data_IF_330837112353
#
_entry.id   IF_330837112353
#
_cell.length_a   1.000
_cell.length_b   1.000
_cell.length_c   1.000
_cell.angle_alpha   90.00
_cell.angle_beta   90.00
_cell.angle_gamma   90.00
#
_symmetry.space_group_name_H-M   'P 1'
#
loop_
_entity.id
_entity.type
_entity.pdbx_description
1 polymer ?
#
# COMPACT_ATOMS: atom_id res chain seq x y z
N UNK A 1 18.54 1.29 -11.62
CA UNK A 1 17.41 0.68 -11.04
C UNK A 1 16.05 1.60 -11.95
N UNK A 2 15.26 0.03 -11.93
CA UNK A 2 14.21 1.13 -13.09
C UNK A 2 13.17 0.87 -11.84
N UNK A 3 12.07 2.19 -12.38
CA UNK A 3 10.83 1.84 -11.67
C UNK A 3 10.00 2.16 -12.76
N UNK A 4 8.71 1.05 -12.42
CA UNK A 4 7.67 0.72 -13.39
C UNK A 4 6.96 1.08 -12.21
N UNK A 5 5.27 1.89 -13.36
CA UNK A 5 3.89 1.25 -12.45
C UNK A 5 3.23 -0.01 -12.79
N UNK A 6 2.64 -0.41 -11.95
CA UNK A 6 2.31 -1.40 -12.03
C UNK A 6 0.74 -1.28 -12.73
N UNK A 7 0.10 0.02 -11.93
CA UNK A 7 -1.17 0.02 -12.62
C UNK A 7 -1.74 1.09 -11.97
N UNK A 8 -2.77 1.57 -12.79
CA UNK A 8 -3.30 2.49 -12.59
C UNK A 8 -5.14 2.37 -12.55
N UNK A 9 -5.58 2.41 -11.99
CA UNK A 9 -7.22 2.17 -11.97
C UNK A 9 -7.91 3.41 -10.78
N UNK A 10 -9.47 3.82 -11.97
CA UNK A 10 -10.19 4.32 -10.57
C UNK A 10 -10.76 3.95 -9.93
N UNK A 11 -11.01 4.34 -8.98
CA UNK A 11 -12.25 3.31 -8.07
C UNK A 11 -13.48 3.66 -8.53
N UNK A 12 -14.35 2.89 -7.86
CA UNK A 12 -15.65 3.07 -8.74
C UNK A 12 -16.27 3.38 -6.65
N UNK A 13 -16.90 3.95 -6.01
CA UNK A 13 -17.77 3.61 -5.15
C UNK A 13 -17.28 4.42 -4.11
N UNK A 14 -17.30 4.26 -2.68
CA UNK A 14 -16.86 4.70 -1.64
C UNK A 14 -15.40 4.70 -1.42
N UNK A 15 -14.07 5.35 -1.73
CA UNK A 15 -13.00 5.23 -1.62
C UNK A 15 -12.24 5.01 -0.14
N UNK A 16 -12.73 3.78 0.58
CA UNK A 16 -12.21 3.66 1.60
C UNK A 16 -11.30 2.80 1.11
N UNK A 17 -10.40 2.36 2.72
CA UNK A 17 -9.18 1.36 2.39
C UNK A 17 -9.73 -0.33 1.93
N UNK A 18 -11.26 -0.37 2.47
CA UNK A 18 -11.29 -2.07 2.15
C UNK A 18 -11.43 -2.10 0.50
N UNK A 19 -11.87 -0.62 -0.37
CA UNK A 19 -11.98 -0.95 -1.83
C UNK A 19 -10.84 -0.62 -2.48
N UNK A 20 -10.09 0.01 -1.82
CA UNK A 20 -8.67 0.21 -2.30
C UNK A 20 -7.67 -0.59 -2.38
N UNK A 21 -7.76 -1.87 -1.22
CA UNK A 21 -7.15 -3.19 -0.74
C UNK A 21 -7.46 -4.06 -1.80
N UNK A 22 -9.34 -4.37 -2.06
CA UNK A 22 -10.00 -5.20 -2.92
C UNK A 22 -9.18 -5.17 -4.10
N UNK A 23 -9.05 -3.45 -4.87
CA UNK A 23 -8.40 -3.26 -6.14
C UNK A 23 -7.21 -4.16 -6.51
N UNK A 24 -6.17 -3.68 -5.15
CA UNK A 24 -4.94 -4.40 -4.93
C UNK A 24 -4.77 -5.53 -5.41
N UNK A 25 -5.21 -6.35 -4.06
CA UNK A 25 -5.60 -7.63 -4.07
C UNK A 25 -5.81 -8.52 -5.23
N UNK A 26 -6.75 -8.03 -5.78
CA UNK A 26 -7.39 -8.48 -7.20
C UNK A 26 -6.02 -8.90 -8.43
N UNK A 27 -5.88 -7.37 -8.54
CA UNK A 27 -4.39 -7.62 -9.47
C UNK A 27 -3.47 -8.03 -8.97
N UNK A 28 -2.96 -8.25 -7.98
CA UNK A 28 -1.46 -9.58 -7.58
C UNK A 28 -2.16 -10.86 -7.69
N UNK A 29 -3.42 -10.94 -7.27
CA UNK A 29 -3.99 -12.48 -7.46
C UNK A 29 -4.31 -12.65 -8.83
N UNK A 30 -4.72 -11.88 -9.96
CA UNK A 30 -4.50 -12.04 -11.24
C UNK A 30 -3.19 -12.19 -11.89
N UNK A 31 -2.33 -11.61 -11.35
CA UNK A 31 -0.56 -11.18 -11.72
C UNK A 31 0.20 -12.76 -10.73
N UNK A 32 -0.31 -13.59 -10.35
CA UNK A 32 0.24 -14.03 -9.22
C UNK A 32 1.29 -13.91 -8.49
N UNK A 33 1.32 -11.98 -7.72
CA UNK A 33 2.07 -11.82 -7.17
C UNK A 33 1.88 -12.14 -5.76
N UNK A 34 2.72 -12.74 -4.70
CA UNK A 34 2.46 -12.78 -3.42
C UNK A 34 2.50 -11.27 -2.58
N UNK A 35 1.91 -10.63 -1.62
CA UNK A 35 2.45 -10.16 -0.67
C UNK A 35 3.59 -9.91 -0.15
N UNK A 36 4.32 -11.11 0.02
CA UNK A 36 5.82 -11.17 0.71
C UNK A 36 6.67 -10.49 -0.04
N UNK A 37 6.48 -10.35 -1.27
CA UNK A 37 7.56 -9.56 -2.23
C UNK A 37 7.28 -8.02 -2.18
N UNK A 38 6.04 -7.20 -1.47
CA UNK A 38 5.81 -5.90 -1.08
C UNK A 38 6.44 -5.91 -0.04
N UNK A 39 7.65 -5.18 0.09
CA UNK A 39 8.76 -4.93 1.43
C UNK A 39 8.24 -3.73 1.78
N UNK A 40 7.94 -2.91 1.20
CA UNK A 40 7.23 -1.19 1.61
C UNK A 40 5.97 -0.59 0.92
N UNK A 41 5.67 0.12 2.02
CA UNK A 41 3.86 0.59 1.02
C UNK A 41 4.31 2.10 1.77
N UNK A 42 3.87 2.87 0.76
CA UNK A 42 3.88 4.54 0.75
C UNK A 42 2.57 4.90 0.82
N UNK A 43 1.96 5.98 1.47
CA UNK A 43 0.50 6.34 1.33
C UNK A 43 0.65 7.56 1.87
N UNK A 44 -0.43 9.10 1.43
CA UNK A 44 -0.87 9.94 1.26
C UNK A 44 -0.95 10.27 2.85
N UNK A 45 -1.36 9.54 3.95
CA UNK A 45 -1.21 9.58 5.33
C UNK A 45 -3.29 9.93 5.36
N UNK A 46 -4.18 9.35 4.62
CA UNK A 46 -5.29 9.79 4.18
C UNK A 46 -5.79 8.55 5.06
N UNK A 47 -6.97 9.14 5.96
CA UNK A 47 -7.41 8.43 6.99
C UNK A 47 -8.06 6.60 6.36
N UNK A 48 -8.72 6.63 4.88
CA UNK A 48 -8.71 5.53 4.01
C UNK A 48 -7.39 4.58 3.95
N UNK A 49 -6.20 5.16 4.02
CA UNK A 49 -4.76 4.53 3.76
C UNK A 49 -4.35 3.68 5.06
N UNK A 50 -4.12 4.50 6.17
CA UNK A 50 -3.35 4.37 7.01
C UNK A 50 -4.63 4.54 8.39
N UNK A 51 -6.04 3.95 8.29
CA UNK A 51 -7.13 3.92 9.71
C UNK A 51 -6.62 2.94 10.19
N UNK A 52 -6.62 2.82 11.40
CA UNK A 52 -6.25 1.33 12.11
C UNK A 52 -6.63 0.34 11.86
N UNK A 53 -8.16 0.20 12.18
CA UNK A 53 -9.33 -0.86 11.68
C UNK A 53 -9.35 -1.13 10.54
N UNK A 54 -9.90 0.06 9.65
CA UNK A 54 -10.25 -0.26 8.38
C UNK A 54 -9.92 0.51 6.97
N UNK A 55 -8.32 1.27 7.42
CA UNK A 55 -6.99 1.59 6.57
C UNK A 55 -6.66 0.20 5.73
N UNK A 56 -6.52 1.07 4.56
CA UNK A 56 -5.97 -0.27 3.60
C UNK A 56 -4.46 -0.48 4.09
N UNK A 57 -3.84 0.07 5.02
CA UNK A 57 -2.51 -0.34 5.54
C UNK A 57 -2.68 -1.77 6.89
N UNK A 58 -3.96 -1.65 7.31
CA UNK A 58 -4.56 -2.65 8.07
C UNK A 58 -4.97 -4.12 7.71
N UNK A 59 -5.46 -3.53 6.44
CA UNK A 59 -5.85 -4.90 5.70
C UNK A 59 -4.53 -5.54 4.84
N UNK A 60 -3.78 -4.92 4.08
CA UNK A 60 -2.45 -5.07 4.09
C UNK A 60 -1.98 -6.10 5.24
N UNK A 61 -1.66 -5.65 6.42
CA UNK A 61 -1.08 -6.36 7.69
C UNK A 61 -2.15 -7.78 7.99
N UNK A 62 -3.38 -7.57 8.09
CA UNK A 62 -4.24 -8.89 7.87
C UNK A 62 -3.94 -9.89 7.34
N UNK A 63 -3.63 -9.55 6.18
CA UNK A 63 -3.33 -10.65 4.77
C UNK A 63 -1.70 -10.89 4.69
N UNK A 64 -0.91 -10.17 5.86
CA UNK A 64 0.69 -10.76 5.83
C UNK A 64 0.68 -12.05 7.03
N UNK A 65 -0.37 -11.26 8.44
CA UNK A 65 -0.90 -12.07 9.02
C UNK A 65 -1.20 -13.70 8.93
N UNK A 66 -2.11 -13.62 8.09
CA UNK A 66 -3.38 -14.32 7.73
C UNK A 66 -2.24 -15.69 7.06
N UNK A 67 -0.76 -15.32 6.66
CA UNK A 67 0.11 -16.29 6.25
C UNK A 67 1.23 -16.14 7.18
N UNK A 68 1.16 -15.68 8.23
CA UNK A 68 1.73 -15.56 9.25
C UNK A 68 1.48 -16.36 10.64
N UNK A 69 0.39 -17.49 10.42
CA UNK A 69 0.12 -18.63 11.37
C UNK A 69 1.76 -19.36 11.56
N UNK A 70 2.41 -18.79 11.15
CA UNK A 70 3.69 -20.45 11.04
C UNK A 70 5.25 -19.42 11.58
N UNK A 71 5.12 -17.85 12.03
CA UNK A 71 6.11 -17.75 13.03
C UNK A 71 5.76 -16.31 13.83
N UNK A 72 6.61 -16.40 15.15
CA UNK A 72 6.35 -15.91 16.32
C UNK A 72 6.72 -14.27 15.73
N UNK A 73 6.22 -14.08 16.94
CA UNK A 73 7.20 -12.77 17.57
C UNK A 73 8.72 -12.19 17.71
N UNK A 74 8.35 -10.86 16.95
CA UNK A 74 9.92 -9.80 16.66
C UNK A 74 9.63 -8.78 16.09
N UNK A 75 9.73 -7.95 16.15
CA UNK A 75 10.24 -6.33 16.28
C UNK A 75 10.74 -6.19 14.27
N UNK A 76 9.45 -5.58 13.61
CA UNK A 76 10.10 -5.09 11.96
C UNK A 76 9.24 -3.79 12.34
N UNK A 77 8.85 -2.59 13.24
CA UNK A 77 8.99 -1.39 13.27
C UNK A 77 10.32 -0.39 12.80
N UNK A 78 11.50 -1.35 12.35
CA UNK A 78 12.62 -0.70 11.97
C UNK A 78 13.04 -0.50 10.92
N UNK A 79 13.11 1.17 9.98
CA UNK A 79 14.10 1.76 9.45
C UNK A 79 13.57 1.25 8.38
N UNK A 80 12.57 2.10 7.91
CA UNK A 80 11.81 2.34 6.24
C UNK A 80 13.58 3.51 6.50
N UNK A 81 14.68 3.41 5.97
CA UNK A 81 15.35 4.77 5.82
C UNK A 81 16.19 3.75 4.15
N UNK A 82 14.97 3.56 3.11
CA UNK A 82 14.66 3.96 1.39
C UNK A 82 14.50 4.93 1.20
N UNK A 83 15.07 6.05 0.94
CA UNK A 83 14.74 7.28 0.11
C UNK A 83 13.99 6.36 -0.56
N UNK A 84 12.63 6.35 -0.84
CA UNK A 84 11.28 6.31 -2.42
C UNK A 84 11.71 7.49 -2.94
N UNK A 85 12.05 7.69 -3.72
CA UNK A 85 11.93 8.52 -5.19
C UNK A 85 10.94 9.33 -5.30
N UNK A 86 9.90 8.28 -4.50
CA UNK A 86 8.30 9.03 -4.51
C UNK A 86 8.43 10.43 -4.51
N UNK A 87 9.08 11.19 -3.55
CA UNK A 87 9.20 12.50 -3.51
C UNK A 87 9.11 13.06 -4.46
N UNK A 88 9.88 12.84 -5.49
CA UNK A 88 10.47 13.39 -7.25
C UNK A 88 9.11 13.17 -7.61
N UNK A 89 8.09 12.11 -7.82
CA UNK A 89 7.48 11.61 -8.66
C UNK A 89 6.23 12.64 -8.08
N UNK A 90 6.04 12.80 -6.90
CA UNK A 90 4.87 13.27 -6.17
C UNK A 90 4.47 14.74 -6.69
N UNK A 91 6.48 15.41 -6.59
CA UNK A 91 6.27 16.75 -6.85
C UNK A 91 6.12 17.16 -8.71
N UNK A 92 6.31 16.45 -9.43
CA UNK A 92 5.47 16.29 -11.01
C UNK A 92 4.48 16.10 -10.62
N UNK A 93 3.94 15.84 -10.32
CA UNK A 93 2.11 14.90 -10.44
C UNK A 93 1.51 15.60 -9.64
N UNK A 94 1.62 16.45 -8.44
CA UNK A 94 0.93 17.41 -7.55
C UNK A 94 0.10 18.23 -7.85
N UNK A 95 -1.09 17.83 -8.74
CA UNK A 95 -1.70 18.96 -9.20
C UNK A 95 -2.77 19.16 -7.99
N UNK A 96 -2.67 19.83 -7.27
CA UNK A 96 -3.80 20.44 -5.97
C UNK A 96 -2.72 21.81 -5.99
N UNK A 97 -3.66 23.14 -6.15
CA UNK A 97 -3.55 24.02 -5.74
C UNK A 97 -4.62 24.59 -4.56
N UNK A 98 -4.40 24.75 -2.95
CA UNK A 98 -5.44 24.39 -1.98
C UNK A 98 -5.78 26.22 -2.48
N UNK A 99 -6.96 26.23 -1.96
CA UNK A 99 -7.65 27.43 -1.90
C UNK A 99 -7.62 27.97 -0.25
#
# INVERSE_FOLDING_TARGET
MNEHILFCKKLTGRTTGQDVFNVIDNFFSQHKLDWKSCSHVCTDGAAAMTGRVNGLMAHIKKTKHRNRLNLENNLVTAVATISSRLTKLMREKQAQVSH
#
